data_IF_427109560478
#
_entry.id   IF_427109560478
#
_cell.length_a   1.000
_cell.length_b   1.000
_cell.length_c   1.000
_cell.angle_alpha   90.00
_cell.angle_beta   90.00
_cell.angle_gamma   90.00
#
_symmetry.space_group_name_H-M   'P 1'
#
loop_
_entity.id
_entity.type
_entity.pdbx_description
1 polymer ?
#
# COMPACT_ATOMS: atom_id res chain seq x y z
N UNK A 1 -31.20 -29.96 -2.06
CA UNK A 1 -29.82 -30.42 -2.30
C UNK A 1 -29.10 -29.81 -1.94
N UNK A 2 -28.00 -30.13 -0.88
CA UNK A 2 -27.12 -29.25 -0.64
C UNK A 2 -25.61 -28.97 -1.63
N UNK A 3 -25.49 -27.90 -1.73
CA UNK A 3 -24.64 -27.27 -2.62
C UNK A 3 -23.38 -28.02 -3.18
N UNK A 4 -23.06 -29.16 -3.73
CA UNK A 4 -21.86 -29.81 -3.73
C UNK A 4 -20.45 -29.07 -4.13
N UNK A 5 -20.36 -27.64 -4.55
CA UNK A 5 -19.64 -27.18 -4.38
C UNK A 5 -19.17 -26.32 -3.07
N UNK A 6 -20.01 -25.95 -2.57
CA UNK A 6 -20.02 -25.51 -0.97
C UNK A 6 -19.03 -26.54 -0.23
N UNK A 7 -19.67 -27.27 -0.37
CA UNK A 7 -18.49 -29.02 0.81
C UNK A 7 -17.56 -29.00 0.11
N UNK A 8 -17.26 -28.89 -0.88
CA UNK A 8 -15.78 -29.07 -1.34
C UNK A 8 -15.00 -27.97 -0.83
N UNK A 9 -15.52 -27.09 -0.99
CA UNK A 9 -14.72 -25.39 -0.26
C UNK A 9 -14.68 -25.84 1.60
N UNK A 10 -15.35 -26.41 2.20
CA UNK A 10 -15.26 -26.41 3.69
C UNK A 10 -14.15 -27.63 3.60
N UNK A 11 -14.49 -29.15 3.03
CA UNK A 11 -13.22 -29.95 3.01
C UNK A 11 -12.02 -29.31 3.06
N UNK A 12 -11.83 -28.82 1.69
CA UNK A 12 -10.61 -28.07 1.52
C UNK A 12 -10.02 -27.09 2.75
N UNK A 13 -10.79 -26.55 3.28
CA UNK A 13 -10.07 -25.32 4.68
C UNK A 13 -10.33 -26.65 5.56
N UNK A 14 -10.80 -27.08 5.48
CA UNK A 14 -10.55 -28.24 6.61
C UNK A 14 -8.95 -29.07 6.78
N UNK A 15 -8.91 -29.51 5.73
CA UNK A 15 -7.74 -30.15 5.27
C UNK A 15 -6.61 -29.11 5.59
N UNK A 16 -6.67 -27.97 4.91
CA UNK A 16 -5.42 -26.94 5.24
C UNK A 16 -5.76 -26.63 6.94
N UNK A 17 -6.35 -26.84 7.22
CA UNK A 17 -6.29 -26.21 8.71
C UNK A 17 -6.23 -27.75 10.09
N UNK A 18 -5.86 -29.06 9.40
CA UNK A 18 -5.73 -29.96 9.93
C UNK A 18 -4.43 -30.45 9.30
N UNK A 19 -3.37 -29.75 8.77
CA UNK A 19 -2.10 -30.14 7.64
C UNK A 19 -1.06 -29.33 8.65
N UNK A 20 0.32 -30.36 8.89
CA UNK A 20 1.51 -29.60 9.06
C UNK A 20 1.62 -28.37 8.05
N UNK A 21 2.36 -27.09 8.93
CA UNK A 21 2.79 -25.75 8.27
C UNK A 21 3.73 -26.12 6.82
N UNK A 22 4.58 -27.17 7.61
CA UNK A 22 5.64 -27.59 7.02
C UNK A 22 5.10 -27.78 5.35
N UNK A 23 4.41 -28.48 5.28
CA UNK A 23 3.29 -29.27 3.79
C UNK A 23 3.08 -27.98 3.45
N UNK A 24 2.31 -27.62 4.00
CA UNK A 24 1.50 -25.86 3.25
C UNK A 24 2.74 -25.49 2.53
N UNK A 25 4.37 -24.66 3.17
CA UNK A 25 4.73 -24.04 3.02
C UNK A 25 5.43 -24.68 1.40
N UNK A 26 5.73 -26.13 1.43
CA UNK A 26 6.31 -26.52 0.73
C UNK A 26 4.93 -26.45 -0.86
N UNK A 27 4.42 -26.86 -0.71
CA UNK A 27 2.67 -27.08 -1.28
C UNK A 27 3.02 -25.56 -2.27
N UNK A 28 3.10 -24.38 -1.38
CA UNK A 28 2.90 -22.93 -1.53
C UNK A 28 3.91 -22.79 -2.59
N UNK A 29 5.38 -23.01 -2.75
CA UNK A 29 6.50 -22.71 -2.96
C UNK A 29 6.61 -23.77 -4.23
N UNK A 30 6.40 -24.88 -4.13
CA UNK A 30 5.92 -25.98 -5.78
C UNK A 30 5.11 -24.96 -6.45
N UNK A 31 3.93 -24.41 -6.11
CA UNK A 31 2.98 -23.86 -6.64
C UNK A 31 3.26 -22.44 -6.96
N UNK A 32 4.81 -22.05 -6.77
CA UNK A 32 5.15 -20.54 -7.12
C UNK A 32 4.92 -19.53 -6.30
N UNK A 33 4.34 -19.60 -5.14
CA UNK A 33 3.76 -18.54 -4.00
C UNK A 33 5.12 -18.49 -2.91
N UNK A 34 5.25 -16.98 -3.02
CA UNK A 34 6.60 -17.01 -1.87
C UNK A 34 5.97 -16.04 -1.10
N UNK A 35 6.50 -16.33 0.69
CA UNK A 35 6.18 -14.93 1.74
C UNK A 35 7.17 -14.05 0.91
N UNK A 36 6.41 -12.37 0.59
CA UNK A 36 6.22 -11.46 0.72
C UNK A 36 6.03 -10.38 1.37
N UNK A 37 6.84 -9.30 1.76
CA UNK A 37 6.14 -8.00 2.41
C UNK A 37 5.47 -7.67 1.36
N UNK A 38 4.44 -7.04 2.06
CA UNK A 38 3.29 -6.47 1.27
C UNK A 38 3.48 -4.46 1.08
N UNK A 39 3.31 -4.20 -0.28
CA UNK A 39 3.63 -2.82 -0.62
C UNK A 39 2.36 -2.18 0.25
N UNK A 40 2.86 -1.18 1.23
CA UNK A 40 2.04 -0.07 1.32
C UNK A 40 1.98 0.92 0.18
N UNK A 41 0.61 0.89 -0.24
CA UNK A 41 -0.31 2.01 -1.42
C UNK A 41 -1.10 2.52 -0.94
N UNK A 42 -1.50 3.72 -1.00
CA UNK A 42 -3.16 4.31 -0.78
C UNK A 42 -3.87 3.97 -1.57
N UNK A 43 -4.93 3.47 -1.29
CA UNK A 43 -6.22 2.96 -1.50
C UNK A 43 -6.86 4.06 -3.26
N UNK A 44 -6.43 4.50 -4.17
CA UNK A 44 -6.29 5.46 -4.79
C UNK A 44 -7.71 4.87 -6.09
N UNK A 45 -8.86 5.46 -5.58
CA UNK A 45 -9.85 5.33 -6.60
C UNK A 45 -10.23 5.28 -7.85
N UNK A 46 -10.68 4.98 -8.46
CA UNK A 46 -10.80 5.07 -10.44
C UNK A 46 -10.45 6.63 -10.52
N UNK A 47 -11.67 7.45 -9.98
CA UNK A 47 -11.55 8.83 -10.78
C UNK A 47 -10.33 9.28 -10.41
N UNK A 48 -9.79 8.71 -9.39
CA UNK A 48 -8.32 9.59 -8.87
C UNK A 48 -7.52 9.46 -9.58
N UNK A 49 -7.16 8.30 -10.28
CA UNK A 49 -6.56 7.62 -10.74
C UNK A 49 -6.13 8.44 -11.71
N UNK A 50 -7.60 8.37 -12.71
CA UNK A 50 -7.07 9.19 -14.02
C UNK A 50 -7.51 10.30 -14.12
N UNK A 51 -7.62 11.16 -13.11
CA UNK A 51 -6.75 12.53 -12.49
C UNK A 51 -5.68 12.81 -12.33
N UNK A 52 -5.38 12.04 -11.63
CA UNK A 52 -3.56 11.82 -11.09
C UNK A 52 -2.82 11.66 -12.46
N UNK A 53 -3.63 10.61 -13.62
CA UNK A 53 -2.89 10.21 -14.77
C UNK A 53 -2.67 12.05 -15.85
N UNK A 54 -3.56 12.29 -16.11
CA UNK A 54 -3.93 13.61 -16.77
C UNK A 54 -2.96 14.83 -16.25
N UNK A 55 -2.84 15.01 -14.74
CA UNK A 55 -2.15 15.80 -14.43
C UNK A 55 -0.62 15.47 -14.22
N UNK A 56 -0.11 14.35 -14.38
CA UNK A 56 0.87 13.51 -14.96
C UNK A 56 1.51 13.65 -16.21
N UNK A 57 0.76 13.72 -17.03
CA UNK A 57 0.64 13.84 -18.36
C UNK A 57 0.85 15.65 -18.75
N UNK A 58 0.53 16.36 -18.20
CA UNK A 58 -0.11 17.80 -18.14
C UNK A 58 1.55 18.32 -18.26
N UNK A 59 2.22 17.74 -16.99
CA UNK A 59 3.48 18.18 -16.21
C UNK A 59 4.58 17.93 -16.20
N UNK A 60 4.66 16.65 -17.19
CA UNK A 60 6.02 16.03 -17.53
C UNK A 60 6.62 17.01 -18.56
N UNK A 61 6.51 17.12 -19.28
CA UNK A 61 7.26 18.22 -20.34
C UNK A 61 7.28 19.94 -19.88
N UNK A 62 7.05 20.11 -18.70
CA UNK A 62 7.15 21.64 -17.54
C UNK A 62 8.54 21.52 -17.51
N UNK A 63 9.20 23.23 -18.27
CA UNK A 63 10.41 23.42 -17.84
C UNK A 63 10.76 23.69 -16.59
N UNK A 64 12.28 23.02 -15.96
CA UNK A 64 12.72 22.82 -14.83
C UNK A 64 12.63 25.14 -13.98
N UNK A 65 12.27 25.73 -14.47
CA UNK A 65 11.75 26.81 -14.16
C UNK A 65 10.60 26.99 -13.47
N UNK A 66 9.57 26.13 -14.49
CA UNK A 66 8.24 26.22 -14.24
C UNK A 66 8.28 25.51 -12.31
N UNK A 67 9.10 24.36 -12.64
CA UNK A 67 9.39 23.74 -11.14
C UNK A 67 10.03 24.80 -10.34
N UNK A 68 11.07 25.31 -10.50
CA UNK A 68 11.76 26.32 -9.41
C UNK A 68 10.59 27.25 -8.98
N UNK A 69 9.91 27.68 -9.70
CA UNK A 69 8.69 28.30 -8.70
C UNK A 69 7.37 27.74 -8.32
N UNK A 70 7.61 26.47 -8.46
CA UNK A 70 6.07 25.77 -7.47
C UNK A 70 6.41 25.39 -5.94
N UNK A 71 5.58 26.17 -5.07
CA UNK A 71 5.71 26.15 -3.43
C UNK A 71 5.05 24.76 -3.66
N UNK A 72 5.23 23.72 -2.69
CA UNK A 72 4.90 22.56 -2.00
C UNK A 72 4.22 22.55 -0.17
N UNK A 73 3.24 22.74 -0.21
CA UNK A 73 2.51 22.10 1.39
C UNK A 73 2.30 20.87 1.50
N UNK A 74 2.75 20.60 2.33
CA UNK A 74 2.43 18.80 2.64
C UNK A 74 1.72 18.92 4.38
N UNK A 75 1.17 17.99 4.73
CA UNK A 75 1.14 17.61 6.22
C UNK A 75 1.30 16.34 6.35
N UNK A 76 2.74 15.83 7.29
CA UNK A 76 3.45 14.90 8.00
C UNK A 76 2.59 14.81 9.47
N UNK A 77 2.29 13.03 9.24
CA UNK A 77 1.85 12.72 10.76
C UNK A 77 3.02 11.73 10.89
N UNK A 78 3.49 12.11 12.62
CA UNK A 78 4.79 11.35 13.11
C UNK A 78 3.49 10.45 14.24
N UNK A 79 3.47 9.18 14.37
CA UNK A 79 2.83 8.82 14.83
C UNK A 79 3.21 8.19 16.06
N UNK A 80 3.28 8.62 17.38
CA UNK A 80 3.87 8.55 18.65
C UNK A 80 3.59 7.12 19.14
N UNK A 81 2.73 6.80 18.62
CA UNK A 81 2.78 5.34 19.01
C UNK A 81 2.39 4.24 17.99
N UNK A 82 2.41 3.04 18.11
CA UNK A 82 2.11 2.00 17.50
C UNK A 82 3.22 1.65 15.54
N UNK A 83 3.55 0.68 15.55
CA UNK A 83 4.65 0.67 14.47
C UNK A 83 3.89 0.13 13.14
N UNK A 84 4.29 0.75 12.34
CA UNK A 84 3.56 1.15 11.24
C UNK A 84 3.85 -0.55 10.55
N UNK A 85 3.56 -1.93 11.01
CA UNK A 85 3.34 -2.94 10.80
C UNK A 85 4.49 -3.79 9.65
N UNK A 86 5.29 -4.65 9.15
CA UNK A 86 5.40 -5.41 7.95
C UNK A 86 4.21 -6.24 7.94
N UNK A 87 3.39 -6.33 7.28
CA UNK A 87 2.42 -7.18 6.59
C UNK A 87 3.18 -8.09 5.86
N UNK A 88 3.36 -9.52 5.74
CA UNK A 88 3.60 -10.52 4.97
C UNK A 88 2.59 -11.31 4.48
N UNK A 89 2.70 -11.19 3.15
CA UNK A 89 1.60 -11.78 2.05
C UNK A 89 1.95 -13.03 0.98
N UNK A 90 1.68 -14.13 0.59
CA UNK A 90 2.22 -14.80 -0.13
C UNK A 90 1.52 -14.70 -1.22
N UNK A 91 2.49 -14.37 -2.51
CA UNK A 91 2.25 -14.06 -3.44
C UNK A 91 3.05 -14.59 -4.95
N UNK A 92 2.65 -14.61 -6.15
CA UNK A 92 3.66 -14.73 -6.73
C UNK A 92 4.91 -13.89 -7.68
N UNK A 93 5.36 -14.02 -8.15
CA UNK A 93 6.55 -12.79 -8.61
C UNK A 93 5.44 -11.74 -9.54
N UNK A 94 6.00 -10.75 -10.16
CA UNK A 94 5.33 -9.88 -10.93
C UNK A 94 3.96 -9.26 -10.58
N UNK A 95 3.44 -9.94 -8.91
CA UNK A 95 2.12 -9.65 -8.67
C UNK A 95 1.93 -8.89 -7.38
N UNK A 96 3.47 -8.10 -7.22
CA UNK A 96 3.02 -6.44 -6.13
C UNK A 96 2.52 -5.41 -6.30
N UNK A 97 1.81 -5.07 -7.53
CA UNK A 97 1.18 -3.83 -7.23
C UNK A 97 -0.55 -4.73 -7.44
N UNK A 98 -0.97 -6.04 -6.92
CA UNK A 98 -2.05 -6.38 -7.21
C UNK A 98 -3.01 -5.79 -6.23
N UNK A 99 -4.42 -5.64 -5.86
CA UNK A 99 -4.79 -4.69 -4.45
C UNK A 99 -4.83 -5.92 -3.26
N UNK A 100 -4.88 -6.90 -4.18
CA UNK A 100 -5.08 -7.91 -2.86
C UNK A 100 -3.57 -8.22 -2.24
N UNK A 101 -2.57 -7.82 -2.54
CA UNK A 101 -1.21 -7.93 -2.06
C UNK A 101 -0.80 -6.99 -1.41
N UNK A 102 -1.20 -5.77 -1.63
CA UNK A 102 -0.86 -4.45 -1.00
C UNK A 102 -1.56 -3.98 0.52
N UNK A 103 -1.10 -3.17 1.14
CA UNK A 103 -1.69 -2.64 2.74
C UNK A 103 -1.69 -1.49 2.14
N UNK A 104 -3.28 -1.18 2.34
CA UNK A 104 -3.87 0.16 2.16
C UNK A 104 -3.52 1.10 3.75
N UNK A 105 -2.94 1.62 3.26
CA UNK A 105 -2.15 2.82 4.18
C UNK A 105 -3.51 3.66 5.18
N UNK A 106 -3.91 3.96 5.95
CA UNK A 106 -5.18 4.41 6.21
C UNK A 106 -4.43 5.61 7.25
N UNK A 107 -5.33 7.14 6.99
CA UNK A 107 -4.45 8.35 7.79
C UNK A 107 -4.68 8.21 9.04
N UNK A 108 -5.67 7.57 9.97
CA UNK A 108 -6.17 7.76 11.18
C UNK A 108 -6.27 6.94 11.67
N UNK A 109 -5.79 7.16 13.29
CA UNK A 109 -5.71 6.02 14.33
C UNK A 109 -4.53 6.44 15.24
N UNK A 110 -4.42 6.06 16.57
CA UNK A 110 -3.71 6.39 17.28
C UNK A 110 -2.95 7.95 18.12
N UNK A 111 -2.17 7.84 18.65
CA UNK A 111 -1.82 9.40 19.37
C UNK A 111 -0.64 9.77 18.67
N UNK A 112 -0.69 11.05 17.53
CA UNK A 112 0.19 11.60 17.11
C UNK A 112 -0.02 12.90 16.54
N UNK A 113 1.65 13.88 16.41
CA UNK A 113 1.98 15.05 15.98
C UNK A 113 1.47 15.18 14.79
N UNK A 114 0.82 16.13 13.77
CA UNK A 114 0.82 16.52 13.11
C UNK A 114 1.50 18.07 12.42
N UNK A 115 2.53 17.67 11.35
CA UNK A 115 3.41 18.76 11.13
C UNK A 115 3.11 19.18 10.39
N UNK A 116 2.79 20.71 9.85
CA UNK A 116 2.86 21.11 8.21
C UNK A 116 3.89 21.88 7.37
N UNK A 117 4.60 21.66 6.68
CA UNK A 117 5.62 21.30 6.21
C UNK A 117 5.82 22.34 4.69
N UNK A 118 6.14 23.37 4.49
CA UNK A 118 6.24 24.08 2.87
C UNK A 118 7.83 23.99 2.47
N UNK A 119 7.44 23.33 1.14
CA UNK A 119 8.89 23.71 0.47
C UNK A 119 8.80 23.76 -0.60
N UNK A 120 9.81 24.52 -1.55
CA UNK A 120 9.96 25.42 -2.84
C UNK A 120 11.77 24.67 -3.11
N UNK A 121 11.78 25.34 -4.56
CA UNK A 121 13.28 24.78 -4.89
C UNK A 121 14.42 25.57 -4.67
N UNK A 122 14.07 27.17 -4.29
CA UNK A 122 15.00 27.90 -3.68
C UNK A 122 14.42 27.79 -1.87
N UNK A 123 15.28 27.01 -1.56
CA UNK A 123 15.53 27.00 0.07
C UNK A 123 14.34 27.35 1.22
N UNK A 124 13.78 26.32 1.58
CA UNK A 124 13.66 26.02 3.00
C UNK A 124 12.58 27.12 3.48
N UNK A 125 11.11 26.39 2.93
CA UNK A 125 9.99 27.55 4.05
C UNK A 125 9.75 27.46 5.59
N UNK A 126 9.36 28.23 6.35
CA UNK A 126 9.29 27.72 7.83
C UNK A 126 8.16 27.14 7.84
N UNK A 127 8.55 26.01 8.89
CA UNK A 127 7.63 25.22 9.27
C UNK A 127 6.86 25.55 10.39
N UNK A 128 5.62 25.86 10.45
CA UNK A 128 4.59 26.65 12.18
C UNK A 128 4.36 25.40 12.63
N UNK A 129 4.18 25.22 13.74
CA UNK A 129 3.61 24.17 14.93
C UNK A 129 2.12 25.52 15.16
N UNK A 130 1.19 23.86 15.28
CA UNK A 130 -0.30 24.77 16.14
C UNK A 130 -0.17 23.69 16.85
#
# INVERSE_FOLDING_TARGET
MENRKETTIEKRKLVIKLSNEETVRRVLRKTGYNGRVARKKPLIGKRNRVKRLKFAKEHILKPQQFWNEVIFGDECKFNIFGRDGRLMVWRKPNTSHHPKHTTPTVKHGGGSVMILGVYGCVGGGKASIH
#
